data_IF_953259697589
#
_entry.id   IF_953259697589
#
_cell.length_a   1.000
_cell.length_b   1.000
_cell.length_c   1.000
_cell.angle_alpha   90.00
_cell.angle_beta   90.00
_cell.angle_gamma   90.00
#
_symmetry.space_group_name_H-M   'P 1'
#
loop_
_entity.id
_entity.type
_entity.pdbx_description
1 polymer ?
#
# COMPACT_ATOMS: atom_id res chain seq x y z
N UNK A 1 18.16 23.71 22.10
CA UNK A 1 16.99 23.47 21.82
C UNK A 1 16.19 24.39 21.11
N UNK A 2 15.97 24.78 19.94
CA UNK A 2 14.98 25.53 19.70
C UNK A 2 13.06 24.82 19.96
N UNK A 3 12.88 25.40 20.93
CA UNK A 3 11.28 25.09 21.15
C UNK A 3 10.11 25.89 19.46
N UNK A 4 9.51 24.73 19.08
CA UNK A 4 9.04 25.16 18.24
C UNK A 4 7.64 26.29 18.62
N UNK A 5 7.39 27.22 18.08
CA UNK A 5 6.72 28.07 18.67
C UNK A 5 5.13 27.65 18.11
N UNK A 6 3.97 26.97 18.71
CA UNK A 6 3.02 26.71 18.07
C UNK A 6 2.07 27.53 17.24
N UNK A 7 2.31 28.82 17.18
CA UNK A 7 1.79 29.86 16.36
C UNK A 7 1.73 29.55 14.85
N UNK A 8 2.83 29.12 14.33
CA UNK A 8 3.33 28.86 12.70
C UNK A 8 2.81 27.79 12.17
N UNK A 9 1.69 27.73 11.76
CA UNK A 9 1.33 26.82 10.81
C UNK A 9 2.09 26.39 9.46
N UNK A 10 3.00 25.70 8.97
CA UNK A 10 4.02 25.61 8.02
C UNK A 10 3.23 25.08 7.25
N UNK A 11 1.78 24.72 7.22
CA UNK A 11 1.04 23.64 6.00
C UNK A 11 0.33 25.05 5.14
N UNK A 12 0.70 26.14 5.37
CA UNK A 12 -0.43 27.61 4.84
C UNK A 12 0.97 27.93 4.43
N UNK A 13 1.76 27.66 4.59
CA UNK A 13 2.96 28.77 4.10
C UNK A 13 3.16 28.30 3.14
N UNK A 14 3.35 29.67 2.13
CA UNK A 14 3.54 29.80 0.58
C UNK A 14 5.11 30.16 0.22
N UNK A 15 6.08 30.36 1.26
CA UNK A 15 7.69 30.44 1.37
C UNK A 15 7.77 29.16 1.24
N UNK A 16 8.95 29.14 0.15
CA UNK A 16 9.54 28.04 -0.34
C UNK A 16 10.93 27.66 0.15
N UNK A 17 11.43 29.32 0.42
CA UNK A 17 12.46 29.31 1.04
C UNK A 17 12.82 29.39 2.80
N UNK A 18 12.01 29.08 3.16
CA UNK A 18 11.86 29.41 4.94
C UNK A 18 12.69 28.23 5.20
N UNK A 19 13.62 29.12 6.32
CA UNK A 19 14.84 28.53 7.05
C UNK A 19 14.19 27.41 7.84
N UNK A 20 12.68 27.57 8.29
CA UNK A 20 11.77 26.63 9.24
C UNK A 20 11.67 25.09 8.02
N UNK A 21 11.27 25.51 6.97
CA UNK A 21 11.40 24.64 6.10
C UNK A 21 12.71 23.69 5.25
N UNK A 22 13.94 24.80 5.42
CA UNK A 22 14.60 24.19 5.39
C UNK A 22 15.04 22.82 6.22
N UNK A 23 15.22 23.54 7.53
CA UNK A 23 15.26 22.77 8.79
C UNK A 23 14.06 21.54 8.73
N UNK A 24 13.46 21.57 7.79
CA UNK A 24 12.38 20.28 8.02
C UNK A 24 12.93 19.61 6.71
N UNK A 25 13.35 20.36 5.75
CA UNK A 25 14.24 19.27 4.78
C UNK A 25 15.21 18.53 4.85
N UNK A 26 16.20 19.41 5.60
CA UNK A 26 17.22 18.99 6.67
C UNK A 26 16.96 18.16 8.21
N UNK A 27 15.69 18.45 8.20
CA UNK A 27 15.06 18.23 9.51
C UNK A 27 14.63 16.69 9.52
N UNK A 28 15.99 16.51 10.49
CA UNK A 28 15.67 14.95 11.14
C UNK A 28 13.94 14.44 11.20
N UNK A 29 13.16 14.47 10.70
CA UNK A 29 12.39 12.92 10.22
C UNK A 29 13.42 12.17 10.13
N UNK A 30 14.03 11.28 10.93
CA UNK A 30 14.34 9.96 10.95
C UNK A 30 13.24 9.30 10.47
N UNK A 31 13.15 9.76 9.16
CA UNK A 31 13.22 8.62 7.79
C UNK A 31 14.32 7.91 8.37
N UNK A 32 14.04 6.66 8.29
CA UNK A 32 15.23 5.79 8.40
C UNK A 32 16.09 5.92 7.56
N UNK A 33 17.11 6.53 7.48
CA UNK A 33 18.18 6.93 6.33
C UNK A 33 18.58 5.50 6.00
N UNK A 34 18.20 5.09 5.11
CA UNK A 34 18.89 3.57 4.29
C UNK A 34 19.13 2.80 5.26
N UNK A 35 17.89 2.20 5.57
CA UNK A 35 17.92 0.60 6.44
C UNK A 35 17.88 -0.12 5.20
N UNK A 36 19.32 -0.44 5.27
CA UNK A 36 19.61 -1.68 4.03
C UNK A 36 19.01 -2.85 4.45
N UNK A 37 17.54 -2.67 4.16
CA UNK A 37 16.82 -4.07 4.38
C UNK A 37 17.53 -5.09 3.45
N UNK A 38 18.24 -6.33 4.07
CA UNK A 38 18.83 -7.22 3.68
C UNK A 38 17.36 -8.69 3.92
N UNK A 39 17.21 -8.75 2.87
CA UNK A 39 16.11 -9.63 2.89
C UNK A 39 16.79 -11.14 2.99
N UNK A 40 15.96 -11.77 4.03
CA UNK A 40 15.93 -12.99 4.65
C UNK A 40 15.77 -14.41 3.64
N UNK A 41 15.84 -13.62 2.98
CA UNK A 41 16.07 -14.56 1.23
C UNK A 41 16.75 -15.75 1.05
N UNK A 42 16.24 -16.77 1.18
CA UNK A 42 17.09 -18.03 0.26
C UNK A 42 17.74 -17.58 -1.09
N UNK A 43 18.89 -18.65 -1.75
CA UNK A 43 19.63 -18.49 -3.16
C UNK A 43 18.17 -18.83 -3.94
N UNK A 44 17.91 -17.84 -4.80
CA UNK A 44 16.95 -18.15 -5.84
C UNK A 44 15.92 -17.77 -5.34
N UNK A 45 15.04 -16.84 -4.50
CA UNK A 45 14.20 -16.73 -3.93
C UNK A 45 13.95 -15.30 -4.59
N UNK A 46 12.34 -15.38 -4.61
CA UNK A 46 12.65 -13.74 -5.28
C UNK A 46 10.65 -13.83 -4.63
N UNK A 47 10.52 -12.45 -4.68
CA UNK A 47 9.34 -11.59 -4.10
C UNK A 47 8.73 -10.21 -5.07
N UNK A 48 7.60 -9.83 -5.38
CA UNK A 48 6.86 -8.81 -5.72
C UNK A 48 5.97 -8.33 -4.62
N UNK A 49 6.86 -7.26 -4.05
CA UNK A 49 5.94 -6.21 -2.93
C UNK A 49 5.21 -5.41 -3.07
N UNK A 50 4.08 -5.56 -3.01
CA UNK A 50 3.03 -4.10 -3.54
C UNK A 50 2.53 -3.76 -2.21
N UNK A 51 2.72 -1.99 -2.11
CA UNK A 51 2.11 -1.24 -1.56
C UNK A 51 0.99 -0.44 -1.89
N UNK A 52 -0.37 -0.59 -1.27
CA UNK A 52 -1.86 -0.10 -1.93
C UNK A 52 -2.14 0.87 -1.16
N UNK A 53 -1.07 2.08 -1.22
CA UNK A 53 -1.92 3.46 -0.82
C UNK A 53 -2.82 3.76 -1.65
N UNK A 54 -3.50 5.16 -0.75
CA UNK A 54 -4.60 5.47 -1.05
C UNK A 54 -4.11 6.53 -2.34
N UNK A 55 -3.48 7.45 -2.61
CA UNK A 55 -3.00 7.75 -3.75
C UNK A 55 -1.94 6.90 -4.63
N UNK A 56 -0.89 6.36 -4.05
CA UNK A 56 -0.19 5.88 -5.55
C UNK A 56 -0.11 4.30 -4.93
N UNK A 57 -0.08 3.55 -5.84
CA UNK A 57 0.69 2.09 -5.40
C UNK A 57 2.06 1.86 -6.28
N UNK A 58 3.02 0.95 -5.28
CA UNK A 58 4.03 0.59 -5.23
C UNK A 58 4.50 -0.56 -5.20
N UNK A 59 5.45 -1.08 -6.50
CA UNK A 59 5.19 -2.30 -6.83
C UNK A 59 6.76 -2.80 -6.61
N UNK A 60 7.65 -3.31 -6.31
CA UNK A 60 9.59 -3.56 -6.00
C UNK A 60 9.40 -5.06 -6.27
N UNK A 61 10.10 -5.57 -6.93
CA UNK A 61 11.03 -6.85 -7.45
C UNK A 61 11.87 -6.78 -6.64
N UNK A 62 12.03 -7.94 -5.86
CA UNK A 62 12.90 -8.35 -4.54
C UNK A 62 13.89 -9.71 -4.54
N UNK A 63 14.85 -9.72 -5.00
CA UNK A 63 15.43 -10.89 -4.46
C UNK A 63 16.49 -11.23 -3.85
N UNK A 64 17.03 -12.59 -3.72
CA UNK A 64 18.20 -12.61 -2.50
C UNK A 64 19.44 -11.59 -3.03
N UNK A 65 19.48 -11.22 -4.16
CA UNK A 65 20.53 -9.92 -4.14
C UNK A 65 19.83 -8.65 -3.80
N UNK A 66 19.12 -8.39 -3.32
CA UNK A 66 18.16 -6.85 -3.03
C UNK A 66 17.07 -6.90 -3.97
N UNK A 67 16.59 -5.79 -4.35
CA UNK A 67 15.76 -4.48 -5.16
C UNK A 67 16.50 -4.92 -6.63
N UNK A 68 15.59 -5.26 -7.70
CA UNK A 68 15.61 -5.05 -8.72
C UNK A 68 14.93 -4.28 -9.65
N UNK A 69 13.69 -4.16 -9.60
CA UNK A 69 13.04 -3.24 -10.11
C UNK A 69 12.20 -2.76 -9.41
N UNK A 70 11.35 -1.21 -9.70
CA UNK A 70 10.71 -0.67 -9.15
C UNK A 70 9.78 -0.26 -9.85
N UNK A 71 8.13 0.04 -9.58
CA UNK A 71 7.49 0.45 -10.16
C UNK A 71 6.41 1.68 -9.45
N UNK A 72 5.35 2.82 -10.20
CA UNK A 72 4.68 3.53 -8.87
C UNK A 72 3.41 3.96 -10.29
N UNK A 73 2.51 3.69 -9.90
CA UNK A 73 1.65 4.54 -10.59
C UNK A 73 0.71 4.90 -9.57
N UNK A 74 -0.05 5.94 -10.15
CA UNK A 74 -1.28 6.81 -9.44
C UNK A 74 -2.42 5.70 -8.80
N UNK A 75 -2.97 5.65 -7.89
CA UNK A 75 -4.35 4.36 -7.34
C UNK A 75 -5.34 5.24 -8.55
N UNK A 76 -5.97 4.11 -9.62
CA UNK A 76 -7.04 4.71 -10.22
C UNK A 76 -8.26 4.61 -9.44
N UNK A 77 -8.28 4.40 -8.35
CA UNK A 77 -9.55 4.17 -7.58
C UNK A 77 -10.35 6.03 -7.24
N UNK A 78 -9.07 6.87 -7.75
CA UNK A 78 -9.42 8.03 -6.77
C UNK A 78 -10.50 8.74 -7.85
N UNK A 79 -10.55 8.11 -8.85
CA UNK A 79 -11.40 8.83 -9.40
C UNK A 79 -12.91 8.40 -8.69
N UNK A 80 -12.82 7.58 -8.09
CA UNK A 80 -14.71 7.09 -7.00
C UNK A 80 -14.09 7.15 -6.01
N UNK A 81 -13.28 8.76 -5.27
CA UNK A 81 -12.83 9.18 -4.34
C UNK A 81 -12.05 9.51 -3.71
N UNK A 82 -11.06 10.77 -3.48
CA UNK A 82 -10.18 11.31 -3.06
C UNK A 82 -9.30 10.47 -1.95
N UNK A 83 -10.25 10.09 -1.22
CA UNK A 83 -10.02 9.56 0.23
C UNK A 83 -10.58 8.63 0.09
N UNK A 84 -10.51 8.30 1.81
CA UNK A 84 -10.84 6.49 2.41
C UNK A 84 -11.93 6.42 2.31
N UNK A 85 -12.79 7.61 2.83
CA UNK A 85 -13.71 7.97 3.26
C UNK A 85 -15.23 7.97 1.92
N UNK A 86 -14.37 8.96 1.05
CA UNK A 86 -15.25 8.98 -0.03
C UNK A 86 -14.96 7.75 -1.01
N UNK A 87 -14.27 6.76 -1.15
CA UNK A 87 -14.06 5.56 -1.31
C UNK A 87 -15.11 4.50 -1.05
N UNK A 88 -15.11 4.62 0.40
CA UNK A 88 -16.22 3.27 1.59
C UNK A 88 -17.63 4.23 0.80
N UNK A 89 -17.72 5.50 1.11
CA UNK A 89 -19.00 6.29 0.33
C UNK A 89 -19.49 5.55 -0.72
N UNK A 90 -18.69 5.75 -1.72
CA UNK A 90 -18.81 5.18 -3.34
C UNK A 90 -19.34 3.74 -3.33
N UNK A 91 -18.53 2.91 -2.06
CA UNK A 91 -18.38 1.25 -2.26
C UNK A 91 -19.89 1.43 -1.83
N UNK A 92 -20.21 1.72 -1.15
CA UNK A 92 -21.26 1.42 -0.14
C UNK A 92 -22.56 1.77 -1.22
N UNK A 93 -22.57 2.87 -2.13
CA UNK A 93 -23.68 3.04 -3.28
C UNK A 93 -23.76 2.09 -4.27
N UNK A 94 -22.82 1.36 -4.35
CA UNK A 94 -22.94 0.12 -5.30
C UNK A 94 -22.01 -0.15 -5.95
N UNK A 95 -21.07 0.51 -5.87
CA UNK A 95 -19.92 0.72 -6.80
C UNK A 95 -18.67 -0.13 -6.59
N UNK A 96 -18.64 -0.99 -5.50
CA UNK A 96 -17.47 -1.64 -4.68
C UNK A 96 -17.20 -2.68 -6.27
N UNK A 97 -17.71 -3.38 -6.58
CA UNK A 97 -17.33 -3.73 -7.69
C UNK A 97 -16.68 -3.13 -9.19
N UNK A 98 -16.49 -2.02 -9.73
CA UNK A 98 -15.76 -0.85 -10.16
C UNK A 98 -14.55 -0.89 -9.12
N UNK A 99 -14.50 -0.49 -8.11
CA UNK A 99 -13.51 0.06 -6.90
C UNK A 99 -12.72 -1.24 -7.46
N UNK A 100 -13.38 -2.46 -6.75
CA UNK A 100 -12.25 -3.76 -6.78
C UNK A 100 -11.58 -4.21 -8.21
N UNK A 101 -12.60 -3.69 -9.21
CA UNK A 101 -12.00 -4.39 -10.80
C UNK A 101 -10.96 -3.55 -11.57
N UNK A 102 -11.23 -2.28 -10.78
CA UNK A 102 -9.90 -1.21 -11.21
C UNK A 102 -8.43 -1.60 -10.46
N UNK A 103 -8.71 -2.15 -9.42
CA UNK A 103 -7.60 -2.62 -8.49
C UNK A 103 -6.94 -3.81 -8.74
N UNK A 104 -7.60 -4.40 -8.71
CA UNK A 104 -7.30 -5.97 -9.57
C UNK A 104 -6.27 -5.48 -10.79
N UNK A 105 -6.81 -4.78 -11.80
CA UNK A 105 -6.24 -4.26 -12.70
C UNK A 105 -4.88 -4.23 -12.67
N UNK A 106 -4.99 -3.15 -11.64
CA UNK A 106 -3.78 -2.24 -11.33
C UNK A 106 -2.49 -2.81 -10.97
N UNK A 107 -3.02 -4.31 -10.10
CA UNK A 107 -1.92 -4.81 -9.67
C UNK A 107 -1.34 -6.28 -10.15
N UNK A 108 -2.70 -6.76 -11.47
CA UNK A 108 -1.45 -7.57 -12.57
C UNK A 108 -0.97 -6.65 -13.69
N UNK A 109 -1.31 -5.14 -13.64
CA UNK A 109 -0.35 -4.70 -14.66
C UNK A 109 1.09 -4.05 -14.31
N UNK A 110 0.77 -3.79 -12.84
CA UNK A 110 2.36 -3.61 -12.01
C UNK A 110 2.91 -4.55 -11.76
N UNK A 111 2.39 -5.78 -11.77
CA UNK A 111 3.70 -6.92 -11.52
C UNK A 111 3.74 -7.59 -12.66
N UNK A 112 3.20 -7.44 -13.62
CA UNK A 112 3.51 -7.63 -15.37
C UNK A 112 4.93 -7.16 -15.53
N UNK A 113 4.56 -5.58 -14.97
CA UNK A 113 6.01 -4.56 -15.57
C UNK A 113 6.72 -4.67 -14.65
N UNK A 114 6.96 -5.25 -13.51
CA UNK A 114 8.40 -5.28 -12.71
C UNK A 114 8.80 -6.72 -13.20
N UNK A 115 8.33 -7.65 -13.43
CA UNK A 115 8.56 -8.87 -13.66
C UNK A 115 9.23 -8.82 -15.17
N UNK A 116 8.63 -8.21 -16.43
CA UNK A 116 8.83 -7.86 -17.95
C UNK A 116 9.57 -9.34 -17.86
N UNK A 117 11.16 -8.59 -17.88
CA UNK A 117 12.29 -9.37 -17.80
C UNK A 117 12.84 -10.23 -17.04
N UNK A 118 12.31 -10.69 -15.87
CA UNK A 118 12.52 -11.18 -14.95
C UNK A 118 11.74 -12.42 -14.95
N UNK A 119 10.60 -12.88 -15.83
CA UNK A 119 9.66 -13.95 -15.25
C UNK A 119 8.81 -13.95 -14.30
N UNK A 120 7.98 -14.99 -13.97
CA UNK A 120 6.97 -15.29 -12.58
C UNK A 120 7.71 -14.99 -11.21
N UNK A 121 7.77 -14.74 -10.19
CA UNK A 121 8.03 -14.52 -8.86
C UNK A 121 7.90 -15.94 -8.05
N UNK A 122 8.42 -16.07 -7.36
CA UNK A 122 8.16 -17.22 -6.34
C UNK A 122 6.44 -16.63 -5.19
N UNK A 123 6.66 -15.50 -5.11
CA UNK A 123 5.99 -14.91 -4.13
C UNK A 123 5.42 -13.63 -4.40
N UNK A 124 3.84 -12.97 -3.86
CA UNK A 124 3.66 -11.96 -3.99
C UNK A 124 3.24 -11.85 -2.58
N UNK A 125 3.68 -10.34 -2.38
CA UNK A 125 3.30 -10.03 -0.92
C UNK A 125 3.02 -8.50 -0.79
N UNK A 126 1.33 -8.19 -0.67
CA UNK A 126 0.45 -7.52 -0.67
C UNK A 126 0.30 -6.58 0.57
N UNK A 127 0.66 -5.51 1.11
CA UNK A 127 0.40 -4.55 1.92
C UNK A 127 -0.80 -3.18 1.93
N UNK A 128 -1.44 -2.64 2.38
CA UNK A 128 -2.64 -1.36 2.26
C UNK A 128 -3.19 -1.51 3.56
N UNK A 129 -3.50 -0.18 3.62
CA UNK A 129 -4.73 -0.33 5.04
C UNK A 129 -5.76 -0.35 5.04
N UNK A 130 -6.81 -0.78 6.07
CA UNK A 130 -7.22 -1.85 6.19
C UNK A 130 -8.69 -1.65 4.64
N UNK A 131 -9.02 -0.50 4.36
CA UNK A 131 -9.64 0.06 3.26
C UNK A 131 -9.53 0.04 1.92
N UNK A 132 -8.42 0.02 1.51
CA UNK A 132 -7.24 -0.81 0.45
C UNK A 132 -7.94 -2.28 0.35
N UNK A 133 -7.37 -3.26 0.71
CA UNK A 133 -7.34 -4.70 0.95
C UNK A 133 -8.92 -4.57 1.01
N UNK A 134 -10.09 -4.54 1.69
CA UNK A 134 -11.08 -4.28 1.52
C UNK A 134 -11.83 -4.12 -0.07
N UNK A 135 -11.37 -3.36 -0.56
CA UNK A 135 -11.99 -2.89 -1.99
C UNK A 135 -11.13 -3.38 -2.55
N UNK A 136 -10.06 -4.07 -2.56
CA UNK A 136 -9.10 -5.31 -3.25
C UNK A 136 -9.97 -6.61 -3.92
N UNK A 137 -10.15 -7.45 -2.64
CA UNK A 137 -10.78 -8.43 -2.25
C UNK A 137 -12.46 -7.93 -2.79
N UNK A 138 -12.98 -7.03 -2.72
CA UNK A 138 -14.91 -6.93 -2.73
C UNK A 138 -15.37 -7.15 -1.41
N UNK A 139 -14.82 -6.77 -0.49
CA UNK A 139 -15.48 -7.04 0.87
C UNK A 139 -16.23 -5.74 1.31
N UNK A 140 -17.16 -6.17 1.71
CA UNK A 140 -18.29 -5.11 1.63
C UNK A 140 -17.54 -4.18 3.09
N UNK A 141 -17.77 -2.82 2.28
CA UNK A 141 -17.30 -1.72 3.29
C UNK A 141 -18.36 -0.71 4.39
N UNK A 142 -19.38 -1.28 4.56
CA UNK A 142 -20.38 -0.72 4.88
C UNK A 142 -20.23 -0.15 6.72
N UNK A 143 -19.54 -1.05 7.37
CA UNK A 143 -18.85 -1.34 9.10
C UNK A 143 -17.69 -0.28 9.05
N UNK A 144 -17.02 0.04 7.48
CA UNK A 144 -16.23 0.53 8.50
C UNK A 144 -15.61 2.37 8.04
N UNK A 145 -17.30 2.92 7.28
CA UNK A 145 -17.47 4.32 7.61
C UNK A 145 -18.47 4.76 8.18
N UNK A 146 -18.94 3.86 9.46
CA UNK A 146 -20.15 3.95 10.23
C UNK A 146 -19.32 3.63 11.64
N UNK A 147 -19.47 4.25 12.92
CA UNK A 147 -19.43 3.99 14.39
C UNK A 147 -19.98 2.68 14.44
N UNK A 148 -19.45 1.60 15.24
CA UNK A 148 -18.53 1.31 16.12
C UNK A 148 -17.61 1.02 15.14
N UNK A 149 -16.93 1.07 13.64
CA UNK A 149 -16.08 1.21 12.92
C UNK A 149 -15.45 -0.22 12.66
N UNK A 150 -16.42 -1.34 12.46
CA UNK A 150 -15.90 -2.53 12.62
C UNK A 150 -15.21 -3.12 11.09
N UNK A 151 -14.76 -3.58 10.94
CA UNK A 151 -13.54 -4.27 9.55
C UNK A 151 -14.16 -5.66 9.53
N UNK A 152 -14.51 -6.42 8.54
CA UNK A 152 -15.20 -7.36 8.24
C UNK A 152 -13.88 -8.51 8.13
N UNK A 153 -13.04 -8.22 7.76
CA UNK A 153 -11.75 -8.69 7.50
C UNK A 153 -10.18 -7.99 8.58
N UNK A 154 -9.42 -9.15 9.15
CA UNK A 154 -8.27 -7.99 9.93
C UNK A 154 -7.37 -8.91 9.56
N UNK A 155 -7.40 -10.27 9.43
CA UNK A 155 -6.68 -11.15 9.35
C UNK A 155 -5.39 -11.08 7.95
N UNK A 156 -4.60 -11.75 8.26
CA UNK A 156 -3.59 -12.27 7.53
C UNK A 156 -4.16 -12.83 6.39
N UNK A 157 -4.61 -12.88 5.10
CA UNK A 157 -5.02 -13.80 3.75
C UNK A 157 -3.61 -14.38 3.46
N UNK A 158 -3.16 -15.78 3.52
CA UNK A 158 -2.54 -16.91 2.03
C UNK A 158 -3.56 -16.72 1.21
N UNK A 159 -3.67 -16.99 -0.17
CA UNK A 159 -3.57 -17.46 -1.74
C UNK A 159 -2.98 -17.45 -2.29
N UNK A 160 -3.37 -17.33 -3.93
CA UNK A 160 -2.81 -17.13 -4.98
C UNK A 160 -2.94 -15.95 -5.70
N UNK A 161 -2.07 -14.73 -6.42
CA UNK A 161 -2.61 -13.97 -7.49
C UNK A 161 -3.30 -14.23 -8.26
N UNK A 162 -3.71 -14.86 -9.15
CA UNK A 162 -4.80 -15.21 -9.45
C UNK A 162 -6.46 -15.19 -9.04
N UNK A 163 -6.13 -15.58 -8.05
CA UNK A 163 -7.31 -15.78 -6.81
C UNK A 163 -7.67 -14.05 -6.44
N UNK A 164 -6.36 -13.31 -5.96
CA UNK A 164 -6.61 -12.31 -5.64
C UNK A 164 -7.10 -11.17 -6.76
N UNK A 165 -6.57 -11.40 -8.16
CA UNK A 165 -6.38 -10.74 -9.11
C UNK A 165 -8.08 -10.80 -10.06
N UNK A 166 -8.94 -12.06 -9.85
CA UNK A 166 -9.64 -12.88 -10.61
C UNK A 166 -9.21 -12.81 -12.25
N UNK A 167 -8.01 -13.46 -12.45
CA UNK A 167 -7.42 -13.23 -13.65
C UNK A 167 -6.51 -14.42 -13.75
N UNK A 168 -6.80 -14.43 -15.67
CA UNK A 168 -5.82 -15.75 -16.16
C UNK A 168 -4.07 -15.67 -15.37
N UNK A 169 -3.88 -15.41 -14.57
CA UNK A 169 -2.26 -15.32 -14.29
C UNK A 169 -1.44 -16.94 -13.87
N UNK A 170 -0.34 -17.31 -13.58
CA UNK A 170 -0.13 -18.21 -12.87
C UNK A 170 -0.02 -18.22 -11.10
N UNK A 171 -0.73 -19.14 -10.69
CA UNK A 171 -1.46 -18.94 -9.39
C UNK A 171 -0.20 -19.26 -8.27
N UNK A 172 0.84 -17.71 -8.17
CA UNK A 172 1.76 -17.74 -7.10
C UNK A 172 1.24 -17.06 -5.84
N UNK A 173 1.65 -18.17 -4.75
CA UNK A 173 1.93 -18.05 -3.32
C UNK A 173 1.68 -16.31 -3.42
N UNK A 174 0.85 -15.81 -3.16
CA UNK A 174 0.26 -14.61 -2.46
C UNK A 174 -0.21 -14.13 -0.56
N UNK A 175 0.15 -13.22 0.00
CA UNK A 175 0.47 -12.88 1.49
C UNK A 175 -0.24 -11.46 1.36
N UNK A 176 -1.31 -11.10 1.87
CA UNK A 176 -2.18 -10.03 2.21
C UNK A 176 -2.15 -9.84 3.68
N UNK A 177 -1.14 -8.85 4.00
CA UNK A 177 -1.10 -8.45 5.62
C UNK A 177 -2.47 -7.95 5.64
N UNK A 178 -2.55 -8.28 7.36
CA UNK A 178 -3.61 -8.31 8.16
C UNK A 178 -3.57 -6.74 8.50
N UNK A 179 -4.68 -6.33 9.10
CA UNK A 179 -4.58 -4.88 9.91
C UNK A 179 -5.01 -5.35 11.06
N UNK A 180 -4.89 -4.05 12.31
CA UNK A 180 -5.15 -4.39 13.64
C UNK A 180 -6.56 -3.74 13.97
N UNK A 181 -6.98 -2.92 13.33
CA UNK A 181 -8.10 -2.41 13.04
C UNK A 181 -8.94 -1.75 11.88
N UNK A 182 -10.29 -1.43 12.06
CA UNK A 182 -10.45 -0.40 10.62
C UNK A 182 -9.28 0.85 10.24
N UNK A 183 -8.67 1.41 11.30
CA UNK A 183 -7.55 2.55 10.32
C UNK A 183 -6.32 2.01 10.48
N UNK A 184 -6.10 0.89 11.36
CA UNK A 184 -4.41 0.53 10.99
C UNK A 184 -4.53 -0.83 10.52
N UNK A 185 -4.00 -0.48 8.56
CA UNK A 185 -3.74 -1.86 7.83
C UNK A 185 -2.82 -2.20 7.93
N UNK A 186 -2.55 -2.85 6.98
CA UNK A 186 -1.40 -3.98 7.18
C UNK A 186 -0.52 -3.07 6.43
N UNK A 187 -0.52 -2.16 5.84
CA UNK A 187 0.68 -1.28 5.79
C UNK A 187 1.81 -0.84 6.62
N UNK A 188 0.72 -0.59 8.34
CA UNK A 188 1.86 0.04 9.07
C UNK A 188 2.12 -1.32 9.74
N UNK A 189 1.30 -2.46 10.13
CA UNK A 189 1.64 -3.65 10.73
C UNK A 189 2.79 -4.43 10.06
N UNK A 190 2.93 -4.12 8.63
CA UNK A 190 4.38 -4.29 7.88
C UNK A 190 5.46 -4.07 8.25
N UNK A 191 5.36 -2.60 8.21
CA UNK A 191 6.20 -1.82 9.04
C UNK A 191 7.16 -2.36 10.17
N UNK A 192 5.92 -2.46 11.07
CA UNK A 192 6.36 -2.69 12.30
C UNK A 192 7.05 -4.07 12.78
N UNK A 193 6.81 -5.51 11.72
CA UNK A 193 7.64 -6.14 11.49
C UNK A 193 9.10 -6.34 11.29
N UNK A 194 9.08 -4.91 10.50
CA UNK A 194 10.76 -4.50 9.89
C UNK A 194 11.31 -3.57 10.73
N UNK A 195 10.92 -3.24 12.12
CA UNK A 195 11.86 -2.48 12.87
C UNK A 195 12.32 -3.67 13.74
#
# INVERSE_FOLDING_TARGET
EKVFNAQHDCSKCSNFDCPRRSNIKNGRFEVLSSYEYKPNFKDGDSAVCIDIGTTTVAFELVTDKGTLKTYRTINPQRRFGLDVLSRIESANRGRLDELSAVMRYTIISGYKKVTEEFGDTKKVVIAGNTTMVHLLMGYSCGTLGEYPFKSKHLGTLKTTLDKVTKSKVSPIETVIYGGISAFVGGDIVSGLYMS
#
